data_IF_564301538940
#
_entry.id   IF_564301538940
#
_cell.length_a   1.000
_cell.length_b   1.000
_cell.length_c   1.000
_cell.angle_alpha   90.00
_cell.angle_beta   90.00
_cell.angle_gamma   90.00
#
_symmetry.space_group_name_H-M   'P 1'
#
loop_
_entity.id
_entity.type
_entity.pdbx_description
1 polymer ?
#
# COMPACT_ATOMS: atom_id res chain seq x y z
N UNK A 1 -42.13 15.90 23.37
CA UNK A 1 -41.76 16.58 21.97
C UNK A 1 -42.16 17.97 21.96
N UNK A 2 -43.99 18.73 22.21
CA UNK A 2 -44.23 19.07 21.83
C UNK A 2 -43.64 20.55 23.23
N UNK A 3 -43.66 20.09 24.29
CA UNK A 3 -42.75 21.16 25.53
C UNK A 3 -41.91 21.53 25.10
N UNK A 4 -40.85 20.62 24.43
CA UNK A 4 -39.38 21.07 24.34
C UNK A 4 -39.36 22.16 23.22
N UNK A 5 -40.33 21.92 22.26
CA UNK A 5 -40.34 22.68 20.83
C UNK A 5 -41.19 23.80 21.26
N UNK A 6 -41.96 24.31 22.29
CA UNK A 6 -43.00 25.46 22.79
C UNK A 6 -41.66 26.22 23.72
N UNK A 7 -40.92 25.68 24.44
CA UNK A 7 -39.47 26.34 25.16
C UNK A 7 -38.38 26.53 24.49
N UNK A 8 -37.54 25.62 23.34
CA UNK A 8 -36.61 25.94 22.95
C UNK A 8 -36.60 25.77 21.36
N UNK A 9 -38.09 25.82 21.01
CA UNK A 9 -38.24 25.82 19.81
C UNK A 9 -37.44 24.59 18.32
N UNK A 10 -36.71 23.36 19.23
CA UNK A 10 -36.39 22.60 18.52
C UNK A 10 -37.52 21.28 18.57
N UNK A 11 -37.29 21.13 16.97
CA UNK A 11 -38.16 19.55 16.70
C UNK A 11 -37.21 18.06 16.63
N UNK A 12 -36.09 18.57 16.68
CA UNK A 12 -35.27 17.75 16.54
C UNK A 12 -34.36 17.34 17.92
N UNK A 13 -33.91 15.76 18.76
CA UNK A 13 -33.22 15.97 19.68
C UNK A 13 -31.99 16.18 19.66
N UNK A 14 -31.81 17.08 20.77
CA UNK A 14 -30.47 16.95 21.27
C UNK A 14 -29.16 15.95 21.15
N UNK A 15 -28.21 15.70 20.33
CA UNK A 15 -27.35 15.15 20.13
C UNK A 15 -27.04 14.80 22.05
N UNK A 16 -27.37 13.53 22.09
CA UNK A 16 -26.84 11.96 23.33
C UNK A 16 -25.16 12.92 22.96
N UNK A 17 -24.19 13.47 24.18
CA UNK A 17 -22.44 13.73 24.15
C UNK A 17 -22.31 12.46 25.33
N UNK A 18 -21.06 12.18 24.83
CA UNK A 18 -20.37 11.66 25.87
C UNK A 18 -19.52 12.65 26.10
N UNK A 19 -18.74 13.12 27.14
CA UNK A 19 -17.60 13.98 27.44
C UNK A 19 -16.11 13.20 26.74
N UNK A 20 -16.02 14.09 24.98
CA UNK A 20 -15.01 13.94 25.11
C UNK A 20 -13.59 14.74 25.08
N UNK A 21 -13.14 14.59 26.72
CA UNK A 21 -12.13 14.86 26.76
C UNK A 21 -10.41 13.74 25.67
N UNK A 22 -10.18 14.74 25.64
CA UNK A 22 -8.98 14.76 24.10
C UNK A 22 -7.85 14.69 25.05
N UNK A 23 -6.90 13.62 24.97
CA UNK A 23 -5.63 13.95 25.98
C UNK A 23 -4.92 14.80 24.90
N UNK A 24 -4.91 15.15 24.17
CA UNK A 24 -3.95 16.14 23.12
C UNK A 24 -5.17 17.48 23.27
N UNK A 25 -4.56 18.66 22.84
CA UNK A 25 -5.23 19.74 22.24
C UNK A 25 -4.85 19.47 21.30
N UNK A 26 -5.72 20.36 20.24
CA UNK A 26 -5.50 20.96 18.45
C UNK A 26 -4.75 21.09 17.98
N UNK A 27 -3.99 22.06 18.65
CA UNK A 27 -2.52 22.10 18.64
C UNK A 27 -1.36 21.42 18.82
N UNK A 28 -1.47 20.46 19.42
CA UNK A 28 -0.46 19.46 20.09
C UNK A 28 -1.27 17.96 18.63
N UNK A 29 -2.22 17.98 17.78
CA UNK A 29 -2.87 16.87 17.14
C UNK A 29 -2.19 17.30 15.62
N UNK A 30 -1.92 18.66 15.50
CA UNK A 30 -1.52 19.74 14.31
C UNK A 30 0.12 19.32 14.49
N UNK A 31 0.67 19.59 15.26
CA UNK A 31 2.25 19.45 15.58
C UNK A 31 2.22 18.12 15.54
N UNK A 32 1.53 16.89 15.68
CA UNK A 32 1.66 15.06 15.68
C UNK A 32 1.86 15.22 14.11
N UNK A 33 1.03 15.63 13.44
CA UNK A 33 0.33 15.46 11.73
C UNK A 33 1.75 16.17 11.21
N UNK A 34 2.36 17.25 11.67
CA UNK A 34 3.68 17.77 11.07
C UNK A 34 5.01 16.85 10.77
N UNK A 35 4.87 16.40 11.85
CA UNK A 35 6.04 14.95 12.11
C UNK A 35 5.68 13.85 11.44
N UNK A 36 4.29 13.41 10.90
CA UNK A 36 4.22 12.22 10.29
C UNK A 36 4.15 12.58 9.08
N UNK A 37 3.90 14.20 8.58
CA UNK A 37 4.31 14.27 6.78
C UNK A 37 5.69 14.52 6.84
N UNK A 38 6.35 15.14 7.47
CA UNK A 38 7.80 15.70 7.89
C UNK A 38 8.72 13.83 7.27
N UNK A 39 8.01 13.02 8.08
CA UNK A 39 9.25 11.57 8.05
C UNK A 39 7.98 11.07 8.01
N UNK A 40 7.67 10.44 6.64
CA UNK A 40 6.78 9.20 6.52
C UNK A 40 7.17 7.69 7.06
N UNK A 41 8.18 7.64 7.33
CA UNK A 41 8.44 6.16 7.81
C UNK A 41 8.31 6.14 9.37
N UNK A 42 8.07 7.37 9.83
CA UNK A 42 7.89 7.06 11.61
C UNK A 42 7.30 6.48 12.32
N UNK A 43 7.74 5.34 12.94
CA UNK A 43 6.59 4.43 13.61
C UNK A 43 6.07 5.20 14.64
N UNK A 44 4.75 4.29 15.04
CA UNK A 44 3.91 5.12 16.02
C UNK A 44 4.55 5.31 17.43
N UNK A 45 5.60 4.03 17.60
CA UNK A 45 6.38 3.94 18.96
C UNK A 45 7.15 5.42 19.03
N UNK A 46 7.92 5.64 17.76
CA UNK A 46 8.41 6.91 18.11
C UNK A 46 7.60 8.50 18.05
N UNK A 47 6.71 8.17 17.26
CA UNK A 47 5.37 9.57 17.91
C UNK A 47 4.99 9.31 19.17
N UNK A 48 5.02 8.29 19.80
CA UNK A 48 4.50 8.03 21.28
C UNK A 48 5.49 9.04 22.33
N UNK A 49 6.81 8.50 21.60
CA UNK A 49 8.23 9.26 22.39
C UNK A 49 7.97 10.51 22.35
N UNK A 50 7.76 11.08 21.37
CA UNK A 50 7.69 12.80 20.46
C UNK A 50 6.91 12.71 21.58
N UNK A 51 5.36 12.44 21.37
CA UNK A 51 4.54 13.47 22.27
C UNK A 51 5.00 13.27 23.91
N UNK A 52 5.59 12.48 24.54
CA UNK A 52 5.95 12.36 25.83
C UNK A 52 7.11 13.46 26.14
N UNK A 53 8.22 13.59 25.56
CA UNK A 53 9.16 14.25 25.45
C UNK A 53 9.30 16.27 24.82
N UNK A 54 7.95 16.12 23.93
CA UNK A 54 7.91 17.44 23.53
C UNK A 54 6.41 18.18 24.79
N UNK A 55 5.87 17.36 24.85
CA UNK A 55 4.12 18.05 25.50
C UNK A 55 3.95 17.53 26.41
N UNK A 56 4.84 16.31 27.16
CA UNK A 56 4.83 15.82 28.76
C UNK A 56 3.62 15.04 28.22
N UNK A 57 2.82 14.30 27.55
CA UNK A 57 1.42 13.33 27.39
C UNK A 57 1.88 12.43 27.24
N UNK A 58 1.44 11.44 27.52
CA UNK A 58 0.99 9.95 27.45
C UNK A 58 0.37 9.69 27.05
N UNK A 59 0.80 9.51 25.60
CA UNK A 59 -0.28 9.02 24.50
C UNK A 59 -0.06 7.51 24.39
N UNK A 60 -1.36 6.50 24.38
CA UNK A 60 -1.13 5.09 22.99
C UNK A 60 -1.22 5.71 21.86
N UNK A 61 -0.53 4.26 21.59
CA UNK A 61 0.01 3.94 20.07
C UNK A 61 -1.71 3.78 19.01
N UNK A 62 -2.52 3.40 20.03
CA UNK A 62 -3.53 3.23 19.20
C UNK A 62 -4.82 4.73 18.86
N UNK A 63 -4.00 5.50 20.16
CA UNK A 63 -4.89 7.08 20.13
C UNK A 63 -3.92 7.97 18.83
N UNK A 64 -3.05 7.76 18.65
CA UNK A 64 -1.70 8.51 17.42
C UNK A 64 -2.55 7.91 15.96
N UNK A 65 -2.34 6.22 16.06
CA UNK A 65 -3.08 5.83 14.87
C UNK A 65 -4.28 6.24 14.24
N UNK A 66 -5.40 6.25 15.48
CA UNK A 66 -6.83 6.84 15.22
C UNK A 66 -6.53 8.23 14.97
N UNK A 67 -5.68 9.04 15.44
CA UNK A 67 -5.63 10.74 14.56
C UNK A 67 -4.58 10.92 13.50
N UNK A 68 -3.77 10.23 13.40
CA UNK A 68 -3.22 9.98 12.01
C UNK A 68 -4.23 9.41 10.74
N UNK A 69 -5.47 8.66 11.15
CA UNK A 69 -6.19 8.22 10.18
C UNK A 69 -7.58 9.33 9.98
N UNK A 70 -7.37 10.32 11.20
CA UNK A 70 -8.88 11.96 10.87
C UNK A 70 -8.14 12.26 10.30
N UNK A 71 -6.80 12.73 9.95
CA UNK A 71 -5.94 13.48 9.11
C UNK A 71 -5.41 13.01 8.00
N UNK A 72 -5.57 11.58 7.40
CA UNK A 72 -5.24 11.31 6.26
C UNK A 72 -6.55 10.59 5.42
N UNK A 73 -6.38 11.11 4.31
CA UNK A 73 -7.41 10.83 3.45
C UNK A 73 -6.68 9.78 2.50
N UNK A 74 -4.88 9.75 2.75
CA UNK A 74 -4.25 9.18 1.99
C UNK A 74 -2.81 8.46 2.38
N UNK A 75 -2.84 7.96 3.66
CA UNK A 75 -1.81 7.64 4.31
C UNK A 75 -1.84 5.84 3.92
N UNK A 76 -2.91 5.11 3.24
CA UNK A 76 -2.46 3.97 2.44
C UNK A 76 -1.83 3.84 1.17
N UNK A 77 -1.23 4.91 1.00
CA UNK A 77 -0.50 5.12 -0.37
C UNK A 77 0.67 4.03 0.09
N UNK A 78 0.74 2.92 0.05
CA UNK A 78 1.58 1.94 -0.19
C UNK A 78 2.65 2.08 -0.81
N UNK A 79 3.67 2.22 -0.89
CA UNK A 79 4.73 2.64 -1.41
C UNK A 79 4.87 1.52 -2.66
N UNK A 80 5.10 2.10 -3.92
CA UNK A 80 5.16 0.80 -5.28
C UNK A 80 6.29 0.28 -4.45
N UNK A 81 6.50 -0.94 -4.46
CA UNK A 81 7.96 -1.23 -3.98
C UNK A 81 8.77 -1.02 -5.56
N UNK A 82 9.64 -0.76 -5.78
CA UNK A 82 10.46 0.34 -6.74
C UNK A 82 11.28 -1.35 -7.06
N UNK A 83 11.35 -2.10 -8.12
CA UNK A 83 11.82 -3.29 -8.39
C UNK A 83 13.40 -2.65 -8.28
N UNK A 84 13.99 -3.43 -7.83
CA UNK A 84 15.71 -3.34 -7.63
C UNK A 84 16.17 -3.46 -8.93
N UNK A 85 16.39 -2.50 -9.73
CA UNK A 85 17.14 -2.91 -10.50
C UNK A 85 18.60 -2.38 -10.52
N UNK A 86 19.33 -3.39 -10.93
CA UNK A 86 20.96 -3.47 -10.99
C UNK A 86 21.09 -1.70 -11.80
N UNK A 87 22.01 -1.26 -11.13
CA UNK A 87 22.48 0.57 -11.67
C UNK A 87 20.88 1.33 -11.46
N UNK A 88 20.94 1.66 -10.03
CA UNK A 88 20.54 2.64 -9.83
C UNK A 88 21.16 3.98 -9.05
N UNK A 89 22.61 3.99 -9.93
CA UNK A 89 23.26 4.97 -9.47
C UNK A 89 22.87 6.33 -10.39
N UNK A 90 23.75 7.49 -10.29
CA UNK A 90 22.84 8.61 -10.77
C UNK A 90 23.44 8.46 -12.28
N UNK A 91 24.20 7.72 -12.76
CA UNK A 91 24.32 7.63 -14.06
C UNK A 91 23.41 7.41 -14.96
N UNK A 92 23.30 5.81 -14.45
CA UNK A 92 21.81 5.19 -14.95
C UNK A 92 20.92 5.58 -14.99
N UNK A 93 20.34 6.64 -14.01
CA UNK A 93 19.04 7.39 -14.23
C UNK A 93 19.42 8.60 -15.36
N UNK A 94 20.19 9.16 -15.48
CA UNK A 94 20.60 10.20 -16.86
C UNK A 94 20.63 9.13 -18.05
N UNK A 95 21.38 8.71 -18.01
CA UNK A 95 21.37 7.76 -18.86
C UNK A 95 19.67 6.68 -19.81
N UNK A 96 18.79 6.91 -18.46
CA UNK A 96 17.33 6.28 -18.64
C UNK A 96 16.87 7.56 -19.50
N UNK A 97 17.14 8.54 -18.78
CA UNK A 97 16.33 9.93 -19.43
C UNK A 97 16.59 9.78 -20.11
N UNK A 98 18.13 10.33 -21.08
CA UNK A 98 18.09 10.81 -22.38
C UNK A 98 17.71 9.73 -23.42
N UNK A 99 18.22 8.03 -22.99
CA UNK A 99 17.46 6.81 -23.75
C UNK A 99 15.97 7.14 -24.44
N UNK A 100 15.08 7.59 -22.89
CA UNK A 100 13.60 7.77 -23.16
C UNK A 100 13.61 9.06 -24.03
N UNK A 101 14.09 10.13 -23.74
CA UNK A 101 13.67 11.43 -24.41
C UNK A 101 14.27 11.22 -26.07
N UNK A 102 15.45 10.95 -26.38
CA UNK A 102 15.83 10.08 -27.69
C UNK A 102 14.72 9.48 -28.60
N UNK A 103 14.07 8.29 -27.83
CA UNK A 103 13.13 7.67 -28.29
C UNK A 103 11.53 8.22 -28.49
N UNK A 104 11.54 9.19 -27.55
CA UNK A 104 10.32 10.05 -27.98
C UNK A 104 10.17 10.86 -29.16
N UNK A 105 11.75 11.21 -29.66
CA UNK A 105 11.82 12.20 -30.64
C UNK A 105 11.85 11.57 -32.14
N UNK A 106 12.28 10.45 -31.84
CA UNK A 106 12.10 9.32 -33.00
C UNK A 106 10.66 9.28 -33.24
N UNK A 107 9.43 9.04 -31.99
CA UNK A 107 8.20 8.94 -32.46
C UNK A 107 7.65 10.06 -32.99
N UNK A 108 8.07 11.16 -32.40
CA UNK A 108 7.62 12.36 -33.28
C UNK A 108 8.00 12.68 -34.14
N UNK A 109 9.17 12.76 -34.79
CA UNK A 109 9.34 12.69 -36.53
C UNK A 109 9.13 11.66 -37.33
N UNK A 110 8.68 10.12 -37.37
CA UNK A 110 8.27 9.04 -37.82
C UNK A 110 7.27 8.29 -37.12
N UNK A 111 5.88 9.37 -37.84
CA UNK A 111 4.43 8.70 -37.41
C UNK A 111 4.01 7.67 -38.28
N UNK A 112 4.37 6.98 -39.43
CA UNK A 112 3.96 6.11 -40.63
C UNK A 112 4.17 4.55 -40.23
N UNK A 113 5.40 4.27 -40.24
CA UNK A 113 5.94 3.26 -40.49
C UNK A 113 7.29 2.50 -39.58
N UNK A 114 7.49 2.62 -38.16
CA UNK A 114 7.91 1.98 -36.99
C UNK A 114 7.64 0.80 -36.09
N UNK A 115 7.94 -0.68 -37.19
CA UNK A 115 7.39 -1.28 -36.30
C UNK A 115 8.57 -1.84 -34.94
N UNK A 116 8.16 -1.83 -33.88
CA UNK A 116 9.10 -2.09 -32.70
C UNK A 116 8.85 -3.45 -32.20
N UNK A 117 9.68 -4.54 -32.45
CA UNK A 117 9.85 -5.76 -31.31
C UNK A 117 10.44 -5.90 -30.11
N UNK A 118 9.98 -6.04 -28.92
CA UNK A 118 10.74 -6.58 -27.77
C UNK A 118 10.23 -7.22 -27.88
N UNK A 119 11.44 -7.95 -27.46
CA UNK A 119 12.33 -9.20 -27.07
C UNK A 119 12.72 -9.47 -25.36
N UNK A 120 11.97 -10.24 -24.33
CA UNK A 120 12.57 -10.02 -23.23
C UNK A 120 12.33 -12.15 -22.78
N UNK A 121 13.61 -12.29 -22.12
CA UNK A 121 14.03 -13.66 -21.78
C UNK A 121 13.39 -13.96 -19.95
N UNK A 122 11.89 -14.07 -19.94
CA UNK A 122 11.68 -14.34 -18.73
C UNK A 122 12.37 -15.74 -18.02
N UNK A 123 12.82 -15.72 -17.47
CA UNK A 123 13.02 -17.24 -16.87
C UNK A 123 12.15 -17.77 -15.92
N UNK A 124 11.05 -18.94 -16.44
CA UNK A 124 10.23 -19.17 -15.77
C UNK A 124 10.87 -20.18 -14.59
N UNK A 125 10.97 -20.10 -12.85
CA UNK A 125 11.36 -20.92 -12.18
C UNK A 125 10.27 -22.18 -12.07
N UNK A 126 9.85 -23.20 -13.16
CA UNK A 126 9.26 -24.27 -12.72
C UNK A 126 9.18 -25.13 -11.26
N UNK A 127 8.80 -24.82 -10.14
CA UNK A 127 8.78 -25.54 -8.90
C UNK A 127 7.72 -26.59 -9.29
N UNK A 128 8.33 -27.98 -10.02
CA UNK A 128 7.14 -29.35 -9.52
C UNK A 128 6.75 -29.64 -8.09
N UNK A 129 5.63 -29.22 -8.07
CA UNK A 129 4.31 -29.55 -7.45
C UNK A 129 4.76 -31.34 -7.29
N UNK A 130 5.06 -31.93 -6.25
CA UNK A 130 4.91 -33.08 -6.29
C UNK A 130 3.44 -33.94 -5.40
N UNK A 131 2.61 -34.06 -6.99
CA UNK A 131 1.40 -34.25 -5.86
C UNK A 131 1.39 -35.93 -6.46
N UNK A 132 2.08 -36.80 -5.15
CA UNK A 132 1.89 -38.27 -5.51
C UNK A 132 0.07 -38.56 -5.23
N UNK A 133 -0.26 -39.25 -6.37
CA UNK A 133 -1.59 -39.99 -6.75
C UNK A 133 -1.28 -41.70 -6.63
N UNK A 134 -1.47 -41.49 -5.19
CA UNK A 134 -1.79 -43.79 -4.55
C UNK A 134 -1.99 -44.10 -5.80
N UNK A 135 -1.71 -45.48 -5.63
CA UNK A 135 -2.22 -46.91 -6.60
C UNK A 135 -3.20 -47.18 -6.57
N UNK A 136 -4.01 -47.38 -7.71
CA UNK A 136 -5.46 -48.57 -7.28
C UNK A 136 -5.03 -49.58 -8.50
N UNK A 137 -4.55 -50.55 -8.48
CA UNK A 137 -4.82 -52.05 -9.01
C UNK A 137 -6.29 -52.43 -9.46
N UNK A 138 -6.18 -52.89 -11.01
CA UNK A 138 -6.96 -53.78 -11.69
C UNK A 138 -5.95 -54.22 -12.15
N UNK A 139 -6.10 -55.89 -12.15
CA UNK A 139 -5.24 -56.92 -12.75
C UNK A 139 -6.42 -57.47 -14.06
N UNK A 140 -6.24 -57.96 -14.97
CA UNK A 140 -6.69 -59.10 -15.60
C UNK A 140 -5.79 -59.58 -16.96
N UNK A 141 -5.22 -60.58 -16.99
CA UNK A 141 -4.66 -61.64 -17.45
C UNK A 141 -5.36 -61.81 -18.81
N UNK A 142 -4.58 -62.26 -19.91
CA UNK A 142 -4.79 -63.12 -20.85
C UNK A 142 -4.51 -62.56 -22.45
N UNK A 143 -3.38 -62.74 -22.60
CA UNK A 143 -2.59 -64.26 -22.99
C UNK A 143 -2.40 -64.80 -24.14
N UNK A 144 -2.23 -65.34 -25.75
CA UNK A 144 -1.45 -65.95 -26.53
C UNK A 144 -1.19 -64.29 -27.78
N UNK A 145 -0.27 -65.07 -28.46
CA UNK A 145 0.71 -65.80 -28.68
C UNK A 145 2.05 -65.38 -30.25
N UNK A 146 2.31 -66.15 -30.48
CA UNK A 146 3.26 -66.46 -31.73
C UNK A 146 3.74 -65.06 -32.73
N UNK A 147 5.05 -64.85 -32.29
CA UNK A 147 5.92 -64.87 -33.90
C UNK A 147 5.10 -65.60 -35.08
N UNK A 148 5.60 -64.39 -36.24
CA UNK A 148 7.04 -64.14 -36.69
C UNK A 148 6.88 -63.04 -37.69
#
# INVERSE_FOLDING_TARGET
ILKKFLEEGRVEAKKRGGDKAHKLTDEQKLAVRRWAEEDRRISLAKLKEKCLSTFGVAVSEATISRLLKTFSSTATRRTPLQPKRRGDGAEAIDARWLYAQSLLQLFAQQLVQTQMCFADQASSSFTPSSSTVSSSSVSSEDDRGAST
#
